data_IF_214121144812
#
_entry.id   IF_214121144812
#
_cell.length_a   1.000
_cell.length_b   1.000
_cell.length_c   1.000
_cell.angle_alpha   90.00
_cell.angle_beta   90.00
_cell.angle_gamma   90.00
#
_symmetry.space_group_name_H-M   'P 1'
#
loop_
_entity.id
_entity.type
_entity.pdbx_description
1 polymer ?
#
# COMPACT_ATOMS: atom_id res chain seq x y z
N UNK A 1 0.01 -25.53 -10.28
CA UNK A 1 -0.71 -25.97 -8.90
C UNK A 1 -1.85 -25.40 -8.46
N UNK A 2 -2.56 -26.50 -8.58
CA UNK A 2 -4.00 -25.92 -8.09
C UNK A 2 -3.65 -26.00 -6.27
N UNK A 3 -3.77 -24.85 -5.75
CA UNK A 3 -4.10 -25.42 -4.29
C UNK A 3 -5.53 -26.00 -3.91
N UNK A 4 -5.54 -27.06 -3.36
CA UNK A 4 -6.77 -27.93 -3.06
C UNK A 4 -7.46 -27.22 -2.06
N UNK A 5 -8.48 -26.70 -2.33
CA UNK A 5 -9.45 -25.60 -1.25
C UNK A 5 -9.47 -26.47 0.22
N UNK A 6 -9.54 -27.93 0.37
CA UNK A 6 -9.39 -28.18 1.89
C UNK A 6 -8.39 -28.20 2.38
N UNK A 7 -7.21 -27.88 1.97
CA UNK A 7 -6.00 -26.87 2.76
C UNK A 7 -5.98 -25.65 3.53
N UNK A 8 -6.09 -24.75 2.23
CA UNK A 8 -7.05 -23.21 2.62
C UNK A 8 -7.63 -23.26 3.63
N UNK A 9 -9.23 -24.39 3.53
CA UNK A 9 -10.01 -23.95 4.65
C UNK A 9 -9.26 -24.62 6.02
N UNK A 10 -8.08 -25.71 5.40
CA UNK A 10 -7.92 -25.77 7.12
C UNK A 10 -6.84 -24.71 7.49
N UNK A 11 -6.12 -24.16 6.79
CA UNK A 11 -5.43 -22.75 7.58
C UNK A 11 -6.34 -21.91 8.26
N UNK A 12 -7.13 -21.58 7.56
CA UNK A 12 -8.65 -20.59 7.72
C UNK A 12 -9.02 -20.94 8.69
N UNK A 13 -9.33 -22.66 9.43
CA UNK A 13 -10.04 -22.71 10.40
C UNK A 13 -8.45 -22.64 11.66
N UNK A 14 -7.79 -22.67 11.33
CA UNK A 14 -6.49 -22.57 12.26
C UNK A 14 -5.98 -21.06 12.73
N UNK A 15 -6.35 -20.27 12.06
CA UNK A 15 -6.53 -18.58 12.33
C UNK A 15 -7.65 -18.05 12.95
N UNK A 16 -9.11 -18.94 12.88
CA UNK A 16 -9.99 -18.64 13.34
C UNK A 16 -10.34 -19.06 14.91
N UNK A 17 -8.92 -19.71 15.31
CA UNK A 17 -9.12 -20.49 16.22
C UNK A 17 -7.83 -19.52 17.33
N UNK A 18 -7.01 -18.99 16.72
CA UNK A 18 -6.10 -17.60 17.26
C UNK A 18 -7.22 -16.98 18.49
N UNK A 19 -6.18 -16.63 19.38
CA UNK A 19 -7.04 -15.90 20.57
C UNK A 19 -6.50 -14.96 20.00
N UNK A 20 -6.81 -13.88 21.16
CA UNK A 20 -6.41 -12.02 21.19
C UNK A 20 -5.11 -11.75 20.87
N UNK A 21 -4.19 -12.30 21.43
CA UNK A 21 -3.11 -12.56 21.74
C UNK A 21 -2.35 -12.88 20.96
N UNK A 22 -2.75 -14.11 20.05
CA UNK A 22 -2.23 -14.42 18.83
C UNK A 22 -2.24 -13.82 17.99
N UNK A 23 -3.18 -13.21 17.62
CA UNK A 23 -3.67 -12.20 16.29
C UNK A 23 -2.80 -11.27 16.86
N UNK A 24 -2.60 -10.17 18.07
CA UNK A 24 -2.04 -9.17 18.36
C UNK A 24 0.13 -9.69 18.16
N UNK A 25 0.27 -10.62 17.91
CA UNK A 25 1.56 -11.19 17.69
C UNK A 25 1.25 -11.40 16.28
N UNK A 26 0.67 -11.85 16.15
CA UNK A 26 0.86 -12.24 14.39
C UNK A 26 0.55 -11.17 13.69
N UNK A 27 -0.31 -9.88 14.03
CA UNK A 27 0.02 -8.75 12.85
C UNK A 27 0.92 -8.16 13.21
N UNK A 28 1.84 -8.08 14.70
CA UNK A 28 3.08 -7.53 14.62
C UNK A 28 3.92 -7.62 13.70
N UNK A 29 4.11 -9.45 14.25
CA UNK A 29 5.01 -10.17 13.21
C UNK A 29 5.23 -9.86 11.84
N UNK A 30 3.71 -9.90 11.19
CA UNK A 30 3.81 -9.75 9.97
C UNK A 30 4.09 -8.56 9.23
N UNK A 31 3.75 -7.09 9.97
CA UNK A 31 3.59 -6.23 9.66
C UNK A 31 5.42 -5.33 9.37
N UNK A 32 5.80 -6.04 10.85
CA UNK A 32 7.59 -6.28 10.86
C UNK A 32 8.03 -6.80 9.42
N UNK A 33 7.44 -7.81 9.37
CA UNK A 33 8.32 -8.30 7.93
C UNK A 33 7.94 -7.82 6.79
N UNK A 34 7.07 -7.17 7.02
CA UNK A 34 6.68 -6.51 5.41
C UNK A 34 7.19 -5.27 5.31
N UNK A 35 7.83 -4.77 6.22
CA UNK A 35 8.64 -3.35 6.68
C UNK A 35 9.46 -3.43 6.31
N UNK A 36 10.52 -4.55 6.84
CA UNK A 36 12.24 -4.86 6.44
C UNK A 36 12.44 -5.74 5.04
N UNK A 37 11.16 -5.97 4.78
CA UNK A 37 10.83 -6.69 3.33
C UNK A 37 10.48 -5.23 2.43
N UNK A 38 10.16 -4.17 2.57
CA UNK A 38 10.04 -3.15 1.83
C UNK A 38 11.52 -2.30 1.61
N UNK A 39 12.27 -2.71 3.05
CA UNK A 39 13.32 -1.61 3.23
C UNK A 39 14.59 -2.77 2.02
N UNK A 40 14.73 -3.70 2.55
CA UNK A 40 15.39 -5.05 1.34
C UNK A 40 14.84 -5.18 0.41
N UNK A 41 13.76 -4.63 -0.07
CA UNK A 41 13.29 -4.36 -2.00
C UNK A 41 14.15 -3.07 -1.88
N UNK A 42 13.90 -1.74 -1.26
CA UNK A 42 14.30 -0.48 -1.96
C UNK A 42 16.05 -1.12 -2.23
N UNK A 43 16.78 -1.39 -0.66
CA UNK A 43 17.77 -1.29 -0.94
C UNK A 43 18.54 -2.23 -1.86
N UNK A 44 17.90 -2.95 -2.48
CA UNK A 44 18.12 -4.28 -3.48
C UNK A 44 18.24 -3.47 -4.51
N UNK A 45 17.57 -2.74 -4.90
CA UNK A 45 16.74 -2.08 -6.42
C UNK A 45 17.67 -0.70 -6.28
N UNK A 46 17.78 -0.15 -5.34
CA UNK A 46 18.70 0.93 -5.60
C UNK A 46 20.08 0.89 -5.76
N UNK A 47 20.86 -0.69 -5.36
CA UNK A 47 22.07 -1.18 -5.37
C UNK A 47 21.85 -1.86 -6.86
N UNK A 48 21.27 -2.94 -7.05
CA UNK A 48 21.69 -3.59 -8.67
C UNK A 48 20.73 -2.79 -9.65
N UNK A 49 19.98 -1.60 -9.80
CA UNK A 49 19.11 -0.93 -10.56
C UNK A 49 20.34 -0.08 -11.28
N UNK A 50 20.89 -0.34 -12.98
CA UNK A 50 21.80 0.80 -13.37
C UNK A 50 20.89 1.86 -14.17
N UNK A 51 19.31 2.42 -13.93
CA UNK A 51 18.80 3.64 -14.66
C UNK A 51 19.28 3.97 -13.73
N UNK A 52 19.06 5.93 -14.25
CA UNK A 52 18.84 6.62 -13.87
C UNK A 52 18.52 7.76 -12.36
N UNK A 53 19.26 8.12 -11.49
CA UNK A 53 18.87 8.63 -10.61
C UNK A 53 17.54 9.49 -10.79
N UNK A 54 16.84 9.65 -10.31
CA UNK A 54 15.46 10.95 -10.49
C UNK A 54 15.95 12.40 -9.85
N UNK A 55 16.73 12.34 -8.74
CA UNK A 55 17.18 13.31 -7.90
C UNK A 55 18.66 12.77 -7.12
N UNK A 56 18.99 13.77 -7.12
CA UNK A 56 21.02 13.71 -7.04
C UNK A 56 21.15 13.01 -5.58
N UNK A 57 20.12 13.58 -4.32
CA UNK A 57 20.55 13.07 -3.25
C UNK A 57 19.15 12.66 -2.68
N UNK A 58 19.05 11.52 -1.80
CA UNK A 58 17.60 11.11 -1.29
C UNK A 58 17.65 12.00 0.13
N UNK A 59 16.41 11.81 0.79
CA UNK A 59 16.09 12.56 1.73
C UNK A 59 16.80 11.96 3.27
N UNK A 60 17.53 12.94 3.86
CA UNK A 60 18.11 12.25 4.68
C UNK A 60 17.15 11.67 5.84
N UNK A 61 17.67 10.64 6.49
CA UNK A 61 17.05 9.81 7.28
C UNK A 61 16.77 10.21 8.77
N UNK A 62 15.45 10.73 9.06
CA UNK A 62 15.63 11.33 10.63
C UNK A 62 15.41 10.56 11.41
N UNK A 63 15.26 11.62 12.95
CA UNK A 63 14.34 10.57 13.98
C UNK A 63 12.76 10.57 14.23
N UNK A 64 12.81 11.65 13.78
CA UNK A 64 11.41 11.60 13.29
C UNK A 64 10.69 10.22 12.67
N UNK A 65 11.59 10.23 11.21
CA UNK A 65 11.22 9.17 10.09
C UNK A 65 11.14 8.14 11.25
N UNK A 66 12.19 7.67 11.97
CA UNK A 66 12.13 6.46 12.75
C UNK A 66 10.70 6.17 13.47
N UNK A 67 10.30 7.27 14.01
CA UNK A 67 9.55 7.40 14.84
C UNK A 67 7.83 7.01 13.95
N UNK A 68 7.88 7.96 12.87
CA UNK A 68 6.73 7.55 11.84
C UNK A 68 6.19 6.41 11.17
N UNK A 69 7.42 5.95 11.23
CA UNK A 69 7.42 4.95 10.08
C UNK A 69 7.70 3.23 11.55
N UNK A 70 7.55 3.71 12.78
CA UNK A 70 7.55 2.56 13.82
C UNK A 70 6.01 2.72 14.51
N UNK A 71 5.43 4.19 14.05
CA UNK A 71 4.06 4.52 14.22
C UNK A 71 3.15 3.62 13.08
N UNK A 72 3.69 3.74 11.90
CA UNK A 72 2.87 3.23 10.55
C UNK A 72 2.85 1.49 11.20
N UNK A 73 4.19 0.98 11.33
CA UNK A 73 3.49 -0.99 11.39
C UNK A 73 2.81 -0.69 12.67
N UNK A 74 2.90 -0.49 13.86
CA UNK A 74 1.88 -0.45 14.74
C UNK A 74 0.76 0.16 14.28
N UNK A 75 0.04 0.86 13.67
CA UNK A 75 -1.02 1.62 13.38
C UNK A 75 -1.40 0.40 11.96
N UNK A 76 -1.01 -0.18 10.90
CA UNK A 76 -0.85 -1.48 10.31
C UNK A 76 -1.41 -2.50 10.86
N UNK A 77 -0.86 -2.46 12.24
CA UNK A 77 -1.07 -3.76 12.59
C UNK A 77 -2.69 -3.50 13.53
N UNK A 78 -2.76 -2.53 13.87
CA UNK A 78 -3.87 -2.43 15.06
C UNK A 78 -5.03 -2.71 13.53
N UNK A 79 -4.69 -1.56 12.28
CA UNK A 79 -6.11 -1.81 10.94
C UNK A 79 -6.26 -3.15 11.05
N UNK A 80 -5.11 -4.42 11.00
CA UNK A 80 -5.12 -5.99 10.78
C UNK A 80 -5.93 -6.38 11.92
N UNK A 81 -6.09 -6.24 13.22
CA UNK A 81 -6.94 -6.35 14.28
C UNK A 81 -8.43 -5.98 13.89
N UNK A 82 -8.39 -4.94 13.55
CA UNK A 82 -9.84 -4.48 13.66
C UNK A 82 -10.29 -5.41 12.19
N UNK A 83 -9.80 -5.80 11.36
CA UNK A 83 -10.25 -6.34 10.16
C UNK A 83 -10.27 -7.78 10.41
N UNK A 84 -9.84 -8.22 11.57
CA UNK A 84 -9.77 -9.61 12.30
C UNK A 84 -11.43 -10.05 13.15
N UNK A 85 -11.37 -8.64 14.02
CA UNK A 85 -12.83 -8.25 14.65
C UNK A 85 -13.83 -8.65 13.67
N UNK A 86 -13.91 -7.47 12.59
CA UNK A 86 -15.13 -7.76 11.38
C UNK A 86 -15.07 -8.93 10.92
N UNK A 87 -14.59 -9.53 10.87
CA UNK A 87 -14.40 -10.96 10.11
C UNK A 87 -14.89 -12.07 11.32
N UNK A 88 -14.24 -12.12 12.71
CA UNK A 88 -14.92 -12.78 13.41
C UNK A 88 -16.39 -12.61 13.98
N UNK A 89 -16.89 -11.14 13.69
CA UNK A 89 -18.16 -10.79 13.63
C UNK A 89 -18.65 -11.02 12.50
N UNK A 90 -18.38 -11.48 11.50
CA UNK A 90 -19.47 -11.71 10.43
C UNK A 90 -19.60 -10.59 9.57
N UNK A 91 -18.89 -9.34 9.76
CA UNK A 91 -19.20 -8.17 8.99
C UNK A 91 -18.25 -8.30 8.04
N UNK A 92 -17.24 -8.83 7.38
CA UNK A 92 -16.06 -9.41 6.46
C UNK A 92 -16.63 -10.98 6.44
N UNK A 93 -17.18 -11.27 5.13
CA UNK A 93 -16.67 -12.95 4.66
C UNK A 93 -15.61 -13.21 3.79
N UNK A 94 -14.76 -14.27 3.90
CA UNK A 94 -13.66 -14.19 2.66
C UNK A 94 -14.20 -15.34 1.70
N UNK A 95 -14.29 -14.77 0.27
CA UNK A 95 -14.93 -15.84 -0.38
C UNK A 95 -14.29 -17.41 -1.02
N UNK A 96 -14.70 -18.08 -1.23
CA UNK A 96 -14.29 -19.56 -1.67
C UNK A 96 -13.81 -19.35 -2.98
N UNK A 97 -13.41 -18.31 -3.94
CA UNK A 97 -13.64 -18.44 -5.38
C UNK A 97 -12.08 -18.67 -5.48
N UNK A 98 -11.64 -20.15 -6.04
CA UNK A 98 -9.74 -20.14 -5.80
C UNK A 98 -9.44 -20.74 -7.27
N UNK A 99 -10.47 -20.90 -8.27
CA UNK A 99 -9.96 -20.50 -9.67
C UNK A 99 -9.30 -19.57 -9.78
N UNK A 100 -7.78 -19.46 -10.82
CA UNK A 100 -7.08 -18.22 -11.33
C UNK A 100 -7.57 -17.08 -11.81
N UNK A 101 -8.51 -17.90 -12.41
CA UNK A 101 -9.45 -16.56 -13.40
C UNK A 101 -10.19 -15.69 -12.00
N UNK A 102 -11.01 -16.31 -10.98
CA UNK A 102 -11.62 -15.83 -10.26
C UNK A 102 -10.60 -14.68 -9.35
N UNK A 103 -9.83 -15.50 -8.98
CA UNK A 103 -8.63 -14.82 -8.09
C UNK A 103 -7.95 -13.16 -9.22
N UNK A 104 -7.78 -13.43 -10.36
CA UNK A 104 -7.06 -12.27 -11.16
C UNK A 104 -8.13 -11.13 -11.08
N UNK A 105 -9.28 -11.84 -11.37
CA UNK A 105 -10.15 -10.57 -11.33
C UNK A 105 -10.63 -9.68 -10.40
N UNK A 106 -10.51 -10.66 -9.13
CA UNK A 106 -10.79 -9.81 -7.63
C UNK A 106 -9.50 -9.15 -7.49
N UNK A 107 -8.10 -9.36 -8.22
CA UNK A 107 -6.93 -8.82 -7.57
C UNK A 107 -6.95 -7.57 -8.20
N UNK A 108 -7.17 -7.48 -9.93
CA UNK A 108 -7.87 -6.36 -10.82
C UNK A 108 -8.92 -5.35 -9.83
N UNK A 109 -9.96 -5.68 -9.87
CA UNK A 109 -10.70 -5.24 -8.98
C UNK A 109 -10.18 -4.16 -7.73
N UNK A 110 -9.70 -5.08 -6.94
CA UNK A 110 -9.21 -4.63 -5.79
C UNK A 110 -8.20 -3.75 -6.17
N UNK A 111 -7.05 -3.88 -7.03
CA UNK A 111 -6.37 -2.82 -7.16
C UNK A 111 -7.41 -1.52 -8.03
N UNK A 112 -8.31 -1.57 -8.84
CA UNK A 112 -8.97 -0.26 -9.43
C UNK A 112 -9.56 0.28 -8.33
N UNK A 113 -10.43 -0.45 -7.37
CA UNK A 113 -11.15 0.01 -6.25
C UNK A 113 -10.39 0.75 -5.57
N UNK A 114 -9.12 -0.06 -4.85
CA UNK A 114 -8.05 0.47 -3.74
C UNK A 114 -7.35 1.93 -5.31
N UNK A 115 -7.21 2.15 -6.21
CA UNK A 115 -6.59 2.83 -6.34
C UNK A 115 -7.31 3.89 -6.80
N UNK A 116 -8.57 3.93 -6.89
CA UNK A 116 -10.12 4.93 -7.11
C UNK A 116 -10.02 5.84 -5.53
N UNK A 117 -10.16 4.93 -4.42
CA UNK A 117 -10.50 5.10 -2.98
C UNK A 117 -9.13 6.11 -2.68
N UNK A 118 -7.68 5.71 -3.19
CA UNK A 118 -6.59 6.31 -3.01
C UNK A 118 -6.19 7.43 -3.36
N UNK A 119 -6.66 7.15 -4.56
CA UNK A 119 -6.67 8.85 -5.49
C UNK A 119 -7.22 9.67 -4.71
N UNK A 120 -8.71 9.77 -4.14
CA UNK A 120 -9.55 10.92 -4.08
C UNK A 120 -9.15 11.09 -1.88
N UNK A 121 -8.25 9.92 -1.36
CA UNK A 121 -7.95 10.28 0.07
C UNK A 121 -6.89 11.48 -0.23
N UNK A 122 -6.00 10.62 -1.05
CA UNK A 122 -5.09 11.66 -1.49
C UNK A 122 -4.56 13.26 -2.00
N UNK A 123 -5.51 13.15 -2.72
CA UNK A 123 -6.69 14.50 -2.81
C UNK A 123 -6.98 15.42 -2.10
N UNK A 124 -7.78 14.88 -1.24
CA UNK A 124 -7.95 15.06 0.19
C UNK A 124 -7.30 15.66 0.97
N UNK A 125 -5.95 14.61 1.29
CA UNK A 125 -5.16 15.02 1.81
C UNK A 125 -4.12 15.87 1.41
N UNK A 126 -4.51 16.65 0.63
CA UNK A 126 -3.42 17.79 0.07
C UNK A 126 -4.26 19.01 0.14
N UNK A 127 -5.79 18.98 0.42
CA UNK A 127 -6.34 19.84 0.82
C UNK A 127 -6.08 21.04 1.98
N UNK A 128 -5.57 22.12 2.23
CA UNK A 128 -4.41 23.10 2.66
C UNK A 128 -4.67 22.80 4.39
N UNK A 129 -6.03 22.53 4.82
CA UNK A 129 -6.51 22.19 6.43
C UNK A 129 -5.11 20.60 6.84
N UNK A 130 -5.78 19.75 5.74
CA UNK A 130 -5.54 18.54 6.04
C UNK A 130 -3.77 18.05 5.87
N UNK A 131 -3.37 19.07 5.12
CA UNK A 131 -2.02 18.82 4.47
C UNK A 131 -1.36 18.97 5.19
N UNK A 132 -1.61 20.67 5.88
CA UNK A 132 -0.50 20.82 6.98
C UNK A 132 -0.86 19.81 8.46
N UNK A 133 -1.34 18.97 8.62
CA UNK A 133 -1.84 18.40 9.89
C UNK A 133 -1.40 17.05 9.58
N UNK A 134 -1.84 16.82 8.65
CA UNK A 134 -1.18 15.18 8.89
C UNK A 134 -0.76 14.88 6.94
N UNK A 135 -0.07 15.45 6.06
CA UNK A 135 0.41 15.20 4.52
C UNK A 135 1.75 15.38 4.51
N UNK A 136 1.47 16.95 4.87
CA UNK A 136 3.05 17.69 4.74
C UNK A 136 4.14 17.47 5.02
N UNK A 137 4.12 16.44 6.21
CA UNK A 137 5.41 15.86 6.74
C UNK A 137 5.98 14.70 5.87
N UNK A 138 5.07 14.28 5.34
CA UNK A 138 5.65 12.82 3.97
C UNK A 138 5.98 13.87 3.07
N UNK A 139 5.48 14.52 2.65
CA UNK A 139 6.11 15.65 1.67
C UNK A 139 7.07 16.91 2.07
N UNK A 140 7.79 16.72 3.25
CA UNK A 140 9.55 16.72 3.40
C UNK A 140 10.10 15.66 2.51
N UNK A 141 9.89 14.54 2.21
CA UNK A 141 10.52 13.68 1.30
C UNK A 141 10.64 13.84 -0.25
N UNK A 142 11.33 15.04 -0.36
CA UNK A 142 10.85 15.76 -1.80
C UNK A 142 11.25 14.99 -2.62
N UNK A 143 13.19 14.18 -2.28
CA UNK A 143 13.67 13.04 -2.84
C UNK A 143 13.57 12.34 -1.63
N UNK A 144 13.09 10.60 -2.19
CA UNK A 144 12.74 9.80 -1.47
C UNK A 144 13.82 8.72 -1.12
N UNK A 145 13.02 7.83 0.13
CA UNK A 145 14.49 7.34 0.34
C UNK A 145 13.79 5.94 1.15
N UNK A 146 14.59 5.10 1.25
CA UNK A 146 14.24 3.40 1.85
C UNK A 146 12.93 3.50 3.06
N UNK A 147 12.63 4.67 3.82
CA UNK A 147 11.49 4.74 4.97
C UNK A 147 10.43 5.69 4.38
N UNK A 148 10.49 6.60 3.03
CA UNK A 148 9.43 6.83 2.96
C UNK A 148 8.42 6.54 2.87
N UNK A 149 8.22 5.38 2.50
CA UNK A 149 7.01 4.67 2.09
C UNK A 149 6.33 4.48 3.47
N UNK A 150 6.70 4.37 4.73
CA UNK A 150 6.06 4.11 5.69
C UNK A 150 6.26 5.78 7.01
N UNK A 151 6.83 6.39 6.39
CA UNK A 151 6.56 7.85 6.53
C UNK A 151 5.77 8.73 6.92
N UNK A 152 4.42 8.41 7.51
CA UNK A 152 2.76 9.10 6.98
C UNK A 152 2.27 9.10 8.36
N UNK A 153 1.24 10.18 8.34
CA UNK A 153 0.82 10.15 9.89
C UNK A 153 -0.19 9.57 10.01
N UNK A 154 -0.40 8.81 11.71
CA UNK A 154 -1.23 7.64 11.76
C UNK A 154 -2.30 7.48 11.52
N UNK A 155 -3.36 8.66 11.17
CA UNK A 155 -4.51 9.09 10.86
C UNK A 155 -4.49 8.68 8.69
N UNK A 156 -3.29 8.92 8.26
CA UNK A 156 -3.29 8.54 6.92
C UNK A 156 -3.18 7.23 6.91
N UNK A 157 -1.97 6.40 7.75
CA UNK A 157 -2.11 4.92 7.62
C UNK A 157 -3.28 4.26 8.34
N UNK A 158 -3.91 4.80 8.94
CA UNK A 158 -5.02 4.09 9.93
C UNK A 158 -6.36 4.43 8.33
N UNK A 159 -6.25 5.30 7.95
CA UNK A 159 -7.34 5.84 6.08
C UNK A 159 -7.31 4.88 5.78
N UNK A 160 -6.12 4.38 4.87
CA UNK A 160 -5.73 3.62 3.78
C UNK A 160 -6.25 2.37 4.61
N UNK A 161 -5.78 1.97 5.70
CA UNK A 161 -6.12 0.90 6.19
C UNK A 161 -7.36 0.55 6.17
N UNK A 162 -8.69 1.44 6.51
CA UNK A 162 -9.73 1.10 6.38
C UNK A 162 -10.30 1.28 5.28
N UNK A 163 -9.78 1.99 4.22
CA UNK A 163 -10.70 1.71 2.88
C UNK A 163 -10.20 0.46 2.63
N UNK A 164 -9.36 -0.56 3.04
CA UNK A 164 -9.38 -1.67 2.36
C UNK A 164 -10.16 -2.39 3.30
N UNK A 165 -10.74 -2.36 4.13
CA UNK A 165 -11.85 -2.81 5.25
C UNK A 165 -13.11 -2.73 4.70
N UNK A 166 -13.48 -1.40 3.84
CA UNK A 166 -14.66 -0.77 3.62
C UNK A 166 -15.08 -1.91 2.25
N UNK A 167 -13.82 -2.22 1.80
CA UNK A 167 -14.13 -2.86 0.65
C UNK A 167 -14.11 -4.26 0.62
N UNK A 168 -13.25 -4.87 1.86
CA UNK A 168 -14.02 -6.58 2.70
C UNK A 168 -15.02 -6.57 2.82
N UNK A 169 -15.79 -4.92 3.95
CA UNK A 169 -17.29 -5.54 3.88
C UNK A 169 -17.96 -5.56 2.89
N UNK A 170 -17.95 -4.80 1.68
CA UNK A 170 -18.74 -4.58 0.77
C UNK A 170 -18.50 -5.65 -0.43
N UNK A 171 -17.59 -6.77 -0.58
CA UNK A 171 -17.44 -7.81 -1.26
C UNK A 171 -16.69 -9.58 -0.87
N UNK A 172 -17.12 -10.31 -0.35
CA UNK A 172 -16.56 -11.55 0.02
C UNK A 172 -14.76 -11.95 -1.38
N UNK A 173 -14.26 -11.07 -1.36
CA UNK A 173 -12.85 -11.50 -1.78
C UNK A 173 -11.69 -12.67 -1.41
N UNK A 174 -11.91 -13.76 -1.70
CA UNK A 174 -10.88 -14.59 -1.24
C UNK A 174 -9.62 -14.56 -0.70
N UNK A 175 -9.04 -14.77 0.27
CA UNK A 175 -8.04 -14.68 0.59
C UNK A 175 -6.64 -14.73 0.59
N UNK A 176 -6.73 -15.36 -0.93
CA UNK A 176 -5.72 -15.13 -1.90
C UNK A 176 -5.78 -13.86 -2.76
N UNK A 177 -6.83 -13.80 -3.03
CA UNK A 177 -6.97 -11.98 -3.87
C UNK A 177 -6.62 -11.07 -2.67
N UNK A 178 -6.96 -11.16 -1.60
CA UNK A 178 -6.66 -10.40 -0.33
C UNK A 178 -4.57 -10.35 -0.72
N UNK A 179 -4.36 -11.45 -0.24
CA UNK A 179 -3.20 -11.53 0.06
C UNK A 179 -2.37 -11.02 -1.24
N UNK A 180 -2.59 -11.56 -2.50
CA UNK A 180 -1.81 -11.20 -3.30
C UNK A 180 -2.19 -9.49 -4.00
N UNK A 181 -3.04 -9.08 -3.50
CA UNK A 181 -3.07 -7.58 -3.65
C UNK A 181 -2.39 -7.39 -2.08
N UNK A 182 -2.20 -7.12 -1.70
CA UNK A 182 -1.56 -6.76 -0.79
C UNK A 182 -0.05 -6.59 -0.91
N UNK A 183 0.85 -8.11 -1.19
CA UNK A 183 1.98 -7.90 -1.96
C UNK A 183 1.92 -7.40 -2.64
N UNK A 184 1.18 -6.74 -3.82
CA UNK A 184 0.98 -6.00 -4.98
C UNK A 184 1.68 -4.22 -4.41
N UNK A 185 0.56 -4.50 -3.25
CA UNK A 185 0.54 -2.66 -2.75
C UNK A 185 1.61 -2.62 -2.22
N UNK A 186 2.42 -3.72 -1.29
CA UNK A 186 3.85 -3.13 -0.88
C UNK A 186 4.97 -2.71 -1.98
N UNK A 187 4.93 -4.18 -2.58
CA UNK A 187 5.80 -3.62 -3.86
C UNK A 187 5.61 -2.49 -4.79
N UNK A 188 4.63 -2.07 -5.32
CA UNK A 188 4.40 -1.10 -5.87
C UNK A 188 4.71 0.13 -5.10
N UNK A 189 4.12 0.42 -4.06
CA UNK A 189 3.91 1.35 -3.08
C UNK A 189 6.02 1.57 -2.78
N UNK A 190 6.26 0.57 -2.47
CA UNK A 190 7.97 0.38 -2.53
C UNK A 190 8.79 1.20 -3.83
N UNK A 191 8.14 0.64 -4.66
CA UNK A 191 8.31 0.72 -6.41
C UNK A 191 8.61 2.49 -6.65
N UNK A 192 7.22 2.65 -6.12
CA UNK A 192 6.70 4.23 -6.12
C UNK A 192 7.71 5.42 -5.63
N UNK A 193 7.91 4.97 -4.34
CA UNK A 193 9.19 5.82 -3.71
C UNK A 193 10.73 5.40 -3.94
N UNK A 194 10.94 5.24 -4.96
CA UNK A 194 12.14 4.75 -5.32
C UNK A 194 13.29 6.46 -6.23
N UNK A 195 14.03 6.41 -5.49
CA UNK A 195 14.69 7.41 -6.30
C UNK A 195 15.53 6.92 -7.45
N UNK A 196 15.04 5.96 -8.34
CA UNK A 196 15.78 5.18 -9.33
C UNK A 196 14.29 5.11 -10.19
N UNK A 197 14.19 5.62 -11.57
CA UNK A 197 13.25 4.87 -12.05
C UNK A 197 13.23 3.38 -12.79
N UNK A 198 12.57 2.36 -12.05
CA UNK A 198 12.74 1.25 -12.87
C UNK A 198 12.09 0.93 -14.01
N UNK A 199 11.22 1.72 -14.61
CA UNK A 199 10.28 1.46 -15.80
C UNK A 199 11.10 2.16 -16.53
N UNK A 200 10.85 1.56 -18.00
CA UNK A 200 11.18 2.69 -19.06
C UNK A 200 10.15 3.70 -19.11
N UNK A 201 10.81 5.16 -19.63
CA UNK A 201 10.10 6.08 -20.19
C UNK A 201 8.86 6.21 -21.28
N UNK A 202 8.41 5.36 -21.65
CA UNK A 202 7.15 4.56 -22.84
C UNK A 202 5.96 4.37 -21.89
N UNK A 203 6.54 4.00 -20.14
CA UNK A 203 5.30 3.20 -19.17
C UNK A 203 4.16 4.36 -18.75
N UNK A 204 5.08 6.04 -19.04
CA UNK A 204 4.18 6.74 -18.65
C UNK A 204 3.11 7.13 -19.85
N UNK A 205 2.90 6.38 -20.46
CA UNK A 205 2.17 6.52 -21.61
C UNK A 205 0.91 5.37 -21.38
N UNK A 206 1.30 4.52 -20.32
CA UNK A 206 0.50 3.40 -20.27
C UNK A 206 -0.58 3.38 -19.09
N UNK A 207 -0.83 4.27 -18.66
CA UNK A 207 -1.22 4.52 -17.46
C UNK A 207 -1.13 4.38 -16.18
N UNK A 208 0.08 4.13 -15.83
CA UNK A 208 0.93 3.06 -14.92
C UNK A 208 1.25 4.02 -14.08
N UNK A 209 0.52 4.21 -12.74
CA UNK A 209 1.91 5.30 -11.67
C UNK A 209 3.38 4.22 -11.91
N UNK A 210 4.58 5.36 -12.05
CA UNK A 210 6.08 4.75 -12.14
C UNK A 210 6.07 5.53 -11.14
N UNK A 211 7.55 5.33 -10.74
CA UNK A 211 8.18 6.11 -9.70
C UNK A 211 8.77 7.07 -10.25
N UNK A 212 8.78 7.79 -11.42
CA UNK A 212 8.58 9.55 -11.80
C UNK A 212 7.41 9.45 -11.81
N UNK A 213 6.02 9.30 -11.87
CA UNK A 213 4.84 9.79 -11.45
C UNK A 213 4.57 9.82 -10.00
N UNK A 214 5.03 9.57 -9.34
CA UNK A 214 5.08 10.05 -7.98
C UNK A 214 6.35 10.72 -7.61
N UNK A 215 7.36 10.14 -8.42
CA UNK A 215 8.33 11.15 -7.66
C UNK A 215 7.76 12.87 -8.45
N UNK A 216 7.31 13.05 -9.48
CA UNK A 216 6.92 14.18 -9.93
C UNK A 216 5.66 14.45 -8.73
N UNK A 217 4.70 14.02 -8.10
CA UNK A 217 3.74 14.30 -7.46
C UNK A 217 4.74 15.19 -6.49
N UNK A 218 5.70 14.60 -5.34
CA UNK A 218 6.75 14.88 -4.49
C UNK A 218 7.12 15.98 -4.86
N UNK A 219 7.20 16.36 -6.33
CA UNK A 219 7.98 17.96 -6.82
C UNK A 219 6.69 18.92 -7.01
N UNK A 220 5.35 18.55 -7.22
CA UNK A 220 4.20 19.01 -7.65
C UNK A 220 2.92 18.67 -6.55
N UNK A 221 3.15 18.97 -5.75
CA UNK A 221 1.97 18.69 -4.82
C UNK A 221 0.52 18.46 -5.26
N UNK A 222 0.28 19.38 -6.12
CA UNK A 222 -1.16 19.71 -7.10
C UNK A 222 -1.48 18.58 -8.15
N UNK A 223 -0.55 17.71 -8.29
CA UNK A 223 -0.57 16.71 -9.33
C UNK A 223 -0.29 15.58 -9.45
N UNK A 224 -0.69 14.15 -9.89
CA UNK A 224 -0.62 13.25 -9.79
C UNK A 224 -0.97 12.36 -8.26
N UNK A 225 -2.28 12.45 -7.92
CA UNK A 225 -2.73 11.58 -7.11
C UNK A 225 -2.22 10.11 -6.84
N UNK A 226 -2.89 9.96 -8.18
CA UNK A 226 -2.98 8.45 -8.53
C UNK A 226 -1.85 7.46 -7.33
N UNK A 227 -2.51 6.30 -7.33
CA UNK A 227 -1.24 5.49 -7.15
C UNK A 227 -0.31 4.27 -7.39
N UNK A 228 -1.67 3.30 -8.12
CA UNK A 228 -0.91 2.45 -9.23
C UNK A 228 -1.31 2.62 -10.27
N UNK A 229 -2.32 3.84 -11.13
CA UNK A 229 -2.65 4.00 -12.07
C UNK A 229 -2.52 5.45 -12.11
N UNK A 230 -2.01 6.01 -13.37
CA UNK A 230 -2.70 7.33 -13.55
C UNK A 230 -4.11 8.14 -14.68
N UNK A 231 -5.42 6.38 -14.30
CA UNK A 231 -6.52 6.83 -14.40
C UNK A 231 -7.18 7.88 -14.14
N UNK A 232 -7.30 7.99 -12.90
CA UNK A 232 -7.77 9.09 -12.42
C UNK A 232 -7.22 10.49 -12.21
N UNK A 233 -6.34 10.33 -12.41
CA UNK A 233 -5.75 11.38 -13.02
C UNK A 233 -6.00 12.58 -13.82
N UNK A 234 -5.55 11.50 -15.30
CA UNK A 234 -6.25 11.85 -16.33
C UNK A 234 -7.58 12.00 -16.58
N UNK A 235 -8.63 11.82 -15.79
CA UNK A 235 -9.98 11.71 -15.54
C UNK A 235 -10.52 13.13 -14.92
N UNK A 236 -9.91 13.27 -13.74
CA UNK A 236 -9.87 14.61 -13.13
C UNK A 236 -9.32 15.50 -13.46
N UNK A 237 -8.29 15.53 -14.42
CA UNK A 237 -7.49 16.76 -14.85
C UNK A 237 -5.96 16.77 -14.18
N UNK A 238 -5.87 16.41 -13.06
CA UNK A 238 -4.77 16.13 -12.41
C UNK A 238 -3.56 15.97 -12.69
N UNK A 239 -3.61 14.93 -13.56
CA UNK A 239 -2.00 14.45 -14.61
C UNK A 239 -1.30 15.24 -15.14
N UNK A 240 0.08 14.97 -14.97
CA UNK A 240 1.61 15.87 -15.26
C UNK A 240 2.29 14.97 -16.17
#
# INVERSE_FOLDING_TARGET
MSFNDTELSGYLEIFWQFSWSQWLMFSLITNVLLYLFSIGMYLFIDRTCNKDVLQEKDHPVTKSDFYLSFLTVICNSLVMLIGVFLWKNGWIELGQKYSVKAVVLEVIALLLLMDLLMYFFHYMAHLPFIYKLLHGKHHEHISTNYLSLFVLHPLETIGFGLMMLVLLMGYDFSVISISVYLIINLIWGTIGHLNREFFPASFDRLFVGTTRFHNQHHLDETKNFGFYTSIWDRLFGTYK
#
